data_IF_452085177972
#
_entry.id   IF_452085177972
#
_cell.length_a   1.000
_cell.length_b   1.000
_cell.length_c   1.000
_cell.angle_alpha   90.00
_cell.angle_beta   90.00
_cell.angle_gamma   90.00
#
_symmetry.space_group_name_H-M   'P 1'
#
loop_
_entity.id
_entity.type
_entity.pdbx_description
1 polymer ?
#
# COMPACT_ATOMS: atom_id res chain seq x y z
N UNK A 1 -19.31 -4.92 -13.38
CA UNK A 1 -18.98 -4.33 -11.98
C UNK A 1 -19.67 -4.20 -10.84
N UNK A 2 -19.39 -5.33 -10.10
CA UNK A 2 -20.06 -4.88 -8.78
C UNK A 2 -19.40 -4.18 -7.69
N UNK A 3 -20.12 -2.96 -7.40
CA UNK A 3 -19.36 -1.89 -6.30
C UNK A 3 -19.80 -3.03 -4.90
N UNK A 4 -18.27 -2.85 -4.86
CA UNK A 4 -17.76 -3.49 -3.19
C UNK A 4 -18.89 -2.77 -1.96
N UNK A 5 -20.08 -2.88 -1.47
CA UNK A 5 -20.32 -2.14 -0.56
C UNK A 5 -19.63 -1.47 0.22
N UNK A 6 -19.93 -0.68 0.54
CA UNK A 6 -18.42 0.19 1.44
C UNK A 6 -19.27 -0.07 2.95
N UNK A 7 -18.64 -1.37 3.66
CA UNK A 7 -18.64 -1.04 5.35
C UNK A 7 -19.02 -0.16 5.89
N UNK A 8 -20.20 -0.08 6.72
CA UNK A 8 -20.12 1.15 7.82
C UNK A 8 -19.08 1.24 8.79
N UNK A 9 -18.92 0.24 9.00
CA UNK A 9 -17.35 0.62 9.94
C UNK A 9 -16.09 0.56 9.16
N UNK A 10 -16.11 1.00 8.25
CA UNK A 10 -15.09 1.60 7.45
C UNK A 10 -14.66 3.49 7.65
N UNK A 11 -16.01 4.24 8.05
CA UNK A 11 -16.11 5.69 8.06
C UNK A 11 -15.33 5.56 9.30
N UNK A 12 -14.68 6.47 9.69
CA UNK A 12 -14.47 6.87 10.69
C UNK A 12 -15.22 7.40 12.00
N UNK A 13 -15.42 7.25 13.15
CA UNK A 13 -16.22 7.96 14.16
C UNK A 13 -15.47 9.63 13.89
N UNK A 14 -16.15 10.48 14.70
CA UNK A 14 -15.74 11.76 14.45
C UNK A 14 -14.61 12.02 15.93
N UNK A 15 -14.78 11.16 17.06
CA UNK A 15 -13.78 11.10 18.09
C UNK A 15 -12.50 10.28 17.36
N UNK A 16 -12.39 9.56 16.53
CA UNK A 16 -11.44 8.83 15.30
C UNK A 16 -10.86 9.92 14.81
N UNK A 17 -11.81 10.65 13.70
CA UNK A 17 -11.10 11.78 13.24
C UNK A 17 -10.38 13.03 13.70
N UNK A 18 -10.82 13.34 14.75
CA UNK A 18 -10.36 14.11 16.08
C UNK A 18 -8.84 13.58 16.47
N UNK A 19 -8.91 12.38 17.40
CA UNK A 19 -7.77 12.08 17.13
C UNK A 19 -6.53 11.88 16.28
N UNK A 20 -7.03 11.46 15.01
CA UNK A 20 -6.57 11.56 14.02
C UNK A 20 -5.69 13.29 13.49
N UNK A 21 -6.34 13.90 13.80
CA UNK A 21 -5.96 15.45 13.49
C UNK A 21 -5.00 16.03 14.66
N UNK A 22 -5.29 15.40 15.64
CA UNK A 22 -5.04 16.36 16.84
C UNK A 22 -2.99 15.79 16.96
N UNK A 23 -2.84 14.44 16.21
CA UNK A 23 -1.67 13.86 15.51
C UNK A 23 -0.94 14.53 14.59
N UNK A 24 -1.10 14.84 13.62
CA UNK A 24 -1.33 15.62 12.45
C UNK A 24 0.02 16.03 11.67
N UNK A 25 1.32 15.69 12.73
CA UNK A 25 2.68 16.00 12.39
C UNK A 25 3.29 15.03 12.44
N UNK A 26 2.88 13.51 12.61
CA UNK A 26 3.37 12.27 13.13
C UNK A 26 3.15 11.50 11.77
N UNK A 27 3.96 10.50 11.02
CA UNK A 27 4.06 9.82 10.34
C UNK A 27 4.28 8.04 10.44
N UNK A 28 4.30 8.05 11.91
CA UNK A 28 4.56 7.06 13.01
C UNK A 28 3.70 5.51 12.36
N UNK A 29 2.27 6.45 11.92
CA UNK A 29 1.34 4.89 11.03
C UNK A 29 2.06 4.53 10.32
N UNK A 30 2.44 5.56 9.02
CA UNK A 30 2.97 5.47 7.76
C UNK A 30 4.13 4.30 8.13
N UNK A 31 5.27 4.81 8.66
CA UNK A 31 6.57 4.04 9.04
C UNK A 31 6.12 2.57 9.48
N UNK A 32 5.28 2.24 9.97
CA UNK A 32 4.26 1.28 10.77
C UNK A 32 4.41 -0.03 9.70
N UNK A 33 3.54 0.58 8.78
CA UNK A 33 2.86 -0.11 7.87
C UNK A 33 4.01 -0.67 6.79
N UNK A 34 4.84 0.53 6.50
CA UNK A 34 5.90 0.08 5.48
C UNK A 34 6.60 -0.13 6.15
N UNK A 35 7.25 -0.58 7.56
CA UNK A 35 8.08 -1.78 7.99
C UNK A 35 7.43 -2.91 7.63
N UNK A 36 6.27 -3.03 8.17
CA UNK A 36 5.46 -4.48 8.18
C UNK A 36 5.43 -5.15 6.58
N UNK A 37 4.98 -4.03 6.04
CA UNK A 37 5.14 -4.32 4.25
C UNK A 37 6.51 -4.86 3.71
N UNK A 38 7.24 -4.25 4.35
CA UNK A 38 8.66 -4.33 4.07
C UNK A 38 9.09 -6.25 4.37
N UNK A 39 8.86 -6.31 5.73
CA UNK A 39 8.86 -7.81 6.41
C UNK A 39 8.32 -8.47 5.96
N UNK A 40 7.18 -8.62 5.25
CA UNK A 40 6.09 -9.28 4.94
C UNK A 40 6.69 -9.72 3.28
N UNK A 41 7.26 -8.31 2.40
CA UNK A 41 8.03 -8.86 0.90
C UNK A 41 9.63 -9.58 1.10
N UNK A 42 9.90 -9.41 2.39
CA UNK A 42 11.20 -10.28 2.72
C UNK A 42 10.99 -11.79 2.44
N UNK A 43 10.29 -12.19 2.84
CA UNK A 43 9.80 -13.30 2.96
C UNK A 43 9.37 -13.54 1.24
N UNK A 44 9.02 -12.82 0.41
CA UNK A 44 8.72 -13.22 -1.37
C UNK A 44 10.24 -13.63 -1.84
N UNK A 45 10.35 -15.14 -2.13
CA UNK A 45 11.61 -15.58 -2.94
C UNK A 45 11.80 -14.80 -4.25
N UNK A 46 10.56 -13.94 -5.16
CA UNK A 46 10.74 -13.85 -6.21
C UNK A 46 10.78 -12.15 -6.19
N UNK A 47 11.05 -11.86 -5.07
CA UNK A 47 10.62 -10.06 -4.65
C UNK A 47 12.33 -9.75 -4.95
N UNK A 48 12.85 -9.21 -6.02
CA UNK A 48 14.31 -8.47 -5.60
C UNK A 48 14.08 -7.09 -5.17
N UNK A 49 13.19 -6.04 -4.80
CA UNK A 49 12.88 -5.30 -3.71
C UNK A 49 12.09 -4.69 -4.12
N UNK A 50 12.06 -3.86 -2.94
CA UNK A 50 10.45 -2.85 -2.66
C UNK A 50 11.07 -1.49 -2.35
N UNK A 51 10.61 -0.39 -2.94
CA UNK A 51 11.01 0.71 -2.96
C UNK A 51 9.30 1.91 -2.51
N UNK A 52 9.61 2.57 -1.97
CA UNK A 52 9.08 3.79 -1.97
C UNK A 52 8.88 5.11 -2.42
N UNK A 53 8.06 5.39 -3.33
CA UNK A 53 7.47 6.69 -4.70
C UNK A 53 7.21 7.72 -3.67
N UNK A 54 6.71 8.93 -4.27
CA UNK A 54 5.90 9.65 -3.79
C UNK A 54 6.43 10.69 -2.80
N UNK A 55 5.46 11.14 -1.55
CA UNK A 55 5.97 12.37 -0.96
C UNK A 55 6.83 11.53 0.22
N UNK A 56 6.48 10.57 0.74
CA UNK A 56 6.90 9.93 1.58
C UNK A 56 8.49 9.46 1.10
N UNK A 57 8.45 8.66 0.11
CA UNK A 57 9.58 8.04 -0.64
C UNK A 57 10.88 9.61 -0.87
N UNK A 58 10.57 10.93 -0.99
CA UNK A 58 11.26 12.02 -0.93
C UNK A 58 11.30 12.83 0.13
N UNK A 59 11.28 12.36 1.76
CA UNK A 59 11.28 12.38 2.53
C UNK A 59 10.38 14.20 2.87
N UNK A 60 9.46 14.15 2.27
CA UNK A 60 8.21 15.09 2.25
C UNK A 60 6.79 15.12 2.30
N UNK A 61 6.66 13.48 3.05
CA UNK A 61 5.54 13.07 3.41
C UNK A 61 5.16 13.77 4.74
N UNK A 62 4.18 13.97 5.09
CA UNK A 62 2.84 14.28 6.01
C UNK A 62 1.99 13.74 6.43
N UNK A 63 0.97 13.50 7.63
CA UNK A 63 0.03 12.67 7.84
C UNK A 63 -1.06 12.30 6.96
N UNK A 64 -1.23 13.24 5.71
CA UNK A 64 -2.10 13.08 4.71
C UNK A 64 -1.45 12.27 3.64
N UNK A 65 -0.32 12.23 3.53
CA UNK A 65 0.44 11.50 2.33
C UNK A 65 -0.08 10.18 2.57
N UNK A 66 -0.30 9.31 0.98
CA UNK A 66 -0.59 8.07 0.91
C UNK A 66 1.08 7.43 0.64
N UNK A 67 0.75 5.98 1.16
CA UNK A 67 1.68 5.09 0.79
C UNK A 67 2.42 4.71 -0.83
N UNK A 68 2.89 5.16 -1.72
CA UNK A 68 3.27 3.85 -3.00
C UNK A 68 4.22 3.42 -2.85
N UNK A 69 3.87 2.07 -2.27
CA UNK A 69 4.81 0.73 -2.11
C UNK A 69 4.85 0.05 -3.58
N UNK A 70 6.46 -0.16 -3.89
CA UNK A 70 6.54 -0.53 -5.27
C UNK A 70 7.16 -2.39 -4.66
N UNK A 71 6.96 -3.12 -5.36
CA UNK A 71 7.70 -4.49 -5.42
C UNK A 71 8.10 -4.46 -6.64
N UNK A 72 9.22 -4.82 -6.59
CA UNK A 72 10.28 -5.09 -8.01
C UNK A 72 10.33 -6.59 -8.11
N UNK A 73 10.23 -7.28 -9.24
CA UNK A 73 10.82 -8.65 -9.19
C UNK A 73 11.71 -8.88 -10.62
N UNK A 74 12.21 -10.00 -10.67
CA UNK A 74 12.92 -9.94 -12.12
C UNK A 74 12.42 -11.16 -13.19
N UNK A 75 11.27 -11.47 -12.85
CA UNK A 75 10.31 -12.38 -13.44
C UNK A 75 9.59 -11.94 -15.00
N UNK A 76 8.38 -12.33 -15.10
CA UNK A 76 7.96 -12.19 -16.18
C UNK A 76 6.44 -11.22 -15.92
N UNK A 77 6.26 -10.10 -16.50
CA UNK A 77 5.37 -9.70 -15.99
C UNK A 77 3.94 -10.16 -16.09
N UNK A 78 3.71 -11.14 -16.54
CA UNK A 78 2.53 -12.30 -15.52
C UNK A 78 2.82 -12.69 -14.23
N UNK A 79 3.66 -12.57 -13.34
CA UNK A 79 4.04 -12.92 -12.56
C UNK A 79 3.49 -11.86 -11.29
N UNK A 80 3.31 -10.94 -11.43
CA UNK A 80 3.08 -9.87 -10.88
C UNK A 80 1.81 -10.00 -9.91
N UNK A 81 0.57 -10.78 -10.80
CA UNK A 81 -0.55 -11.01 -10.21
C UNK A 81 -0.67 -11.92 -9.31
N UNK A 82 0.42 -13.22 -8.90
CA UNK A 82 0.97 -14.00 -8.04
C UNK A 82 1.31 -12.96 -6.71
N UNK A 83 2.51 -12.39 -7.32
CA UNK A 83 2.89 -11.84 -6.08
C UNK A 83 2.07 -10.65 -5.30
N UNK A 84 1.18 -9.80 -6.49
CA UNK A 84 0.27 -8.99 -5.96
C UNK A 84 -0.54 -9.97 -4.68
N UNK A 85 -1.12 -11.02 -5.36
CA UNK A 85 -1.88 -12.11 -4.75
C UNK A 85 -1.47 -12.56 -3.55
N UNK A 86 -0.13 -12.67 -3.22
CA UNK A 86 0.49 -13.02 -2.01
C UNK A 86 0.65 -11.77 -0.79
N UNK A 87 0.94 -10.89 -1.44
CA UNK A 87 0.86 -9.67 -0.38
C UNK A 87 -0.75 -9.50 -0.28
N UNK A 88 -1.33 -9.37 -1.10
CA UNK A 88 -3.10 -9.33 -0.41
C UNK A 88 -3.52 -10.62 0.66
N UNK A 89 -2.91 -11.68 0.67
CA UNK A 89 -3.44 -12.82 1.77
C UNK A 89 -2.17 -12.41 3.30
N UNK A 90 -1.34 -11.66 3.35
CA UNK A 90 -0.48 -10.87 4.36
C UNK A 90 -1.04 -9.34 4.67
N UNK A 91 -2.32 -8.74 4.50
CA UNK A 91 -2.29 -7.40 4.95
C UNK A 91 -2.67 -7.09 6.61
N UNK A 92 -3.25 -8.76 7.15
CA UNK A 92 -3.96 -8.35 8.65
C UNK A 92 -2.11 -8.47 9.24
N UNK A 93 -1.11 -8.85 8.67
CA UNK A 93 0.36 -8.22 9.53
C UNK A 93 1.09 -7.15 9.06
N UNK A 94 0.05 -6.21 7.87
CA UNK A 94 0.47 -5.29 8.13
C UNK A 94 0.18 -4.04 9.24
N UNK A 95 -1.31 -4.38 8.45
CA UNK A 95 -2.34 -3.22 9.60
C UNK A 95 -3.41 -3.30 9.90
N UNK A 96 -4.26 -3.06 10.31
CA UNK A 96 -6.11 -3.05 10.15
C UNK A 96 -6.48 -2.42 9.24
N UNK A 97 -6.76 -3.59 8.59
CA UNK A 97 -7.15 -2.80 6.74
C UNK A 97 -8.87 -2.58 6.81
N UNK A 98 -9.21 -1.39 6.27
CA UNK A 98 -10.59 -0.59 6.18
C UNK A 98 -11.12 -1.04 4.88
N UNK A 99 -10.26 -1.01 3.86
CA UNK A 99 -10.93 -1.30 2.63
C UNK A 99 -10.23 -1.65 1.86
N UNK A 100 -10.36 -2.05 0.42
CA UNK A 100 -9.17 -2.46 -0.69
C UNK A 100 -9.98 -2.45 -2.12
N UNK A 101 -9.86 -1.99 -2.76
CA UNK A 101 -10.51 -1.75 -4.44
C UNK A 101 -8.40 -2.29 -5.18
N UNK A 102 -9.01 -2.27 -6.99
CA UNK A 102 -8.18 -2.02 -7.27
C UNK A 102 -8.33 -0.75 -8.54
N UNK A 103 -7.31 0.03 -8.55
CA UNK A 103 -7.40 0.99 -9.45
C UNK A 103 -7.85 1.40 -10.35
N UNK A 104 -8.62 2.52 -10.97
CA UNK A 104 -9.49 2.22 -11.96
C UNK A 104 -8.21 3.21 -13.55
N UNK A 105 -7.15 3.52 -12.95
CA UNK A 105 -6.60 3.91 -13.89
C UNK A 105 -5.09 2.82 -14.22
N UNK A 106 -4.92 2.13 -13.70
CA UNK A 106 -3.85 1.01 -13.59
C UNK A 106 -4.29 0.02 -13.12
N UNK A 107 -5.25 -1.06 -13.84
CA UNK A 107 -5.92 -2.30 -13.25
C UNK A 107 -5.07 -3.27 -12.56
N UNK A 108 -3.65 -2.73 -12.55
CA UNK A 108 -2.62 -4.12 -11.66
C UNK A 108 -2.78 -3.65 -10.28
N UNK A 109 -2.90 -2.24 -10.01
CA UNK A 109 -2.28 -1.33 -8.81
C UNK A 109 -3.71 -1.65 -7.75
N UNK A 110 -3.35 -2.01 -6.69
CA UNK A 110 -3.97 -2.47 -5.05
C UNK A 110 -4.04 -0.90 -5.12
N UNK A 111 -5.13 -0.33 -3.75
CA UNK A 111 -5.05 0.78 -3.01
C UNK A 111 -6.35 0.19 -1.58
N UNK A 112 -5.33 0.20 -0.82
CA UNK A 112 -5.85 -0.18 0.56
C UNK A 112 -5.98 0.83 1.39
N UNK A 113 -6.71 0.69 1.97
CA UNK A 113 -6.91 1.84 3.60
C UNK A 113 -6.86 0.98 4.48
N UNK A 114 -6.05 1.50 5.56
CA UNK A 114 -5.49 1.26 6.64
C UNK A 114 -5.76 2.28 7.60
N UNK A 115 -5.94 1.18 8.89
CA UNK A 115 -6.09 2.27 10.27
C UNK A 115 -4.75 3.27 10.27
N UNK A 116 -5.03 4.78 11.11
CA UNK A 116 -6.20 5.43 11.07
C UNK A 116 -6.70 6.13 9.81
N UNK A 117 -6.87 5.76 8.76
CA UNK A 117 -6.82 6.12 7.02
C UNK A 117 -6.04 6.40 6.48
N UNK A 118 -4.82 5.93 6.88
CA UNK A 118 -3.52 5.94 5.86
C UNK A 118 -4.00 4.90 4.25
N UNK A 119 -4.19 5.87 3.36
CA UNK A 119 -3.93 5.35 1.90
C UNK A 119 -2.96 4.72 1.61
N UNK A 120 -2.47 2.77 1.11
CA UNK A 120 -1.58 2.40 0.60
C UNK A 120 -1.89 2.04 -0.60
N UNK A 121 -0.91 2.46 -1.62
CA UNK A 121 -1.22 1.98 -2.85
C UNK A 121 -0.11 1.07 -3.29
N UNK A 122 -0.59 -0.02 -3.49
CA UNK A 122 0.53 -1.54 -4.01
C UNK A 122 0.64 -1.64 -5.50
N UNK A 123 1.58 -1.69 -6.01
CA UNK A 123 2.23 -1.99 -7.31
C UNK A 123 3.54 -2.68 -7.47
N UNK A 124 3.05 -3.60 -8.44
CA UNK A 124 4.03 -5.05 -8.39
C UNK A 124 4.48 -4.60 -10.02
N UNK A 125 6.09 -4.32 -9.67
CA UNK A 125 6.78 -4.25 -11.30
C UNK A 125 7.59 -5.18 -11.74
N UNK A 126 8.49 -5.37 -12.69
CA UNK A 126 9.42 -6.08 -13.13
C UNK A 126 10.60 -5.36 -12.79
N UNK A 127 11.83 -5.64 -12.66
CA UNK A 127 12.82 -4.33 -13.07
C UNK A 127 13.38 -3.59 -14.23
N UNK A 128 12.74 -4.44 -15.12
CA UNK A 128 13.04 -3.56 -16.50
C UNK A 128 11.89 -2.68 -16.65
N UNK A 129 10.83 -2.58 -15.89
CA UNK A 129 9.46 -1.69 -15.95
C UNK A 129 10.04 -0.46 -15.26
N UNK A 130 10.91 -0.99 -14.19
CA UNK A 130 10.99 0.62 -12.94
C UNK A 130 12.15 1.18 -13.83
N UNK A 131 13.00 0.56 -14.66
CA UNK A 131 14.15 1.32 -15.45
C UNK A 131 13.47 2.25 -16.50
N UNK A 132 12.14 2.31 -16.83
CA UNK A 132 11.91 3.04 -18.06
C UNK A 132 11.99 2.57 -19.05
N UNK A 133 12.21 1.36 -19.55
CA UNK A 133 12.68 0.29 -20.77
C UNK A 133 11.39 -0.01 -21.07
N UNK A 134 10.40 0.64 -22.04
CA UNK A 134 9.43 0.14 -22.67
C UNK A 134 9.18 -0.22 -24.15
#
# INVERSE_FOLDING_TARGET
MKMTEMKLDSIPSIEEFREFLNDVTVTDWHHALVNNALEVVKGFPEAEGAILKGSLGRGRGDVFSDIDFVILHDGEPSDSAGISRRFMNELDRIGEMIHFFTSTAFHEDKIIYFRPFVKFELNVRTCRQAEGVS
#
